data_IF_092165495923
#
_entry.id   IF_092165495923
#
_cell.length_a   1.000
_cell.length_b   1.000
_cell.length_c   1.000
_cell.angle_alpha   90.00
_cell.angle_beta   90.00
_cell.angle_gamma   90.00
#
_symmetry.space_group_name_H-M   'P 1'
#
loop_
_entity.id
_entity.type
_entity.pdbx_description
1 polymer ?
#
# COMPACT_ATOMS: atom_id res chain seq x y z
N UNK A 1 -16.93 18.44 22.70
CA UNK A 1 -18.03 17.75 22.84
C UNK A 1 -18.28 18.12 24.55
N UNK A 2 -19.38 18.51 24.58
CA UNK A 2 -20.27 18.82 25.97
C UNK A 2 -21.74 18.33 26.15
N UNK A 3 -21.54 17.46 27.29
CA UNK A 3 -23.14 16.62 27.49
C UNK A 3 -24.19 18.33 27.32
N UNK A 4 -23.94 19.38 28.11
CA UNK A 4 -24.54 20.52 28.01
C UNK A 4 -24.87 21.13 26.96
N UNK A 5 -24.04 20.87 25.84
CA UNK A 5 -24.18 21.72 24.52
C UNK A 5 -24.93 20.54 23.30
N UNK A 6 -25.73 19.32 24.30
CA UNK A 6 -26.10 18.34 23.60
C UNK A 6 -25.71 17.62 21.87
N UNK A 7 -24.28 17.68 22.24
CA UNK A 7 -23.38 17.27 21.05
C UNK A 7 -22.04 16.19 21.22
N UNK A 8 -22.79 15.02 22.32
CA UNK A 8 -22.43 14.29 22.57
C UNK A 8 -22.52 13.53 21.41
N UNK A 9 -21.20 12.85 21.08
CA UNK A 9 -21.05 11.20 19.85
C UNK A 9 -20.95 10.26 20.92
N UNK A 10 -21.48 9.21 21.45
CA UNK A 10 -20.99 8.01 21.89
C UNK A 10 -20.16 7.66 20.92
N UNK A 11 -19.47 6.77 21.57
CA UNK A 11 -18.17 6.11 20.79
C UNK A 11 -18.80 4.59 20.39
N UNK A 12 -19.38 4.07 21.56
CA UNK A 12 -20.02 2.82 21.34
C UNK A 12 -20.87 2.49 19.87
N UNK A 13 -22.13 3.97 19.74
CA UNK A 13 -22.73 4.00 18.76
C UNK A 13 -21.89 4.11 17.48
N UNK A 14 -21.04 5.04 17.53
CA UNK A 14 -20.11 5.39 16.47
C UNK A 14 -19.46 3.55 16.42
N UNK A 15 -19.00 3.15 17.24
CA UNK A 15 -18.48 1.64 16.50
C UNK A 15 -19.10 1.02 15.98
N UNK A 16 -20.29 1.27 16.68
CA UNK A 16 -21.69 -0.19 15.71
C UNK A 16 -21.56 0.62 14.53
N UNK A 17 -21.99 1.62 14.44
CA UNK A 17 -21.94 1.64 12.89
C UNK A 17 -20.82 2.11 11.94
N UNK A 18 -19.48 2.43 12.10
CA UNK A 18 -18.39 2.71 11.68
C UNK A 18 -17.16 1.83 11.84
N UNK A 19 -17.31 0.53 12.86
CA UNK A 19 -16.47 -0.08 13.05
C UNK A 19 -14.77 0.95 14.01
N UNK A 20 -14.47 0.02 15.51
CA UNK A 20 -13.45 0.26 15.87
C UNK A 20 -12.27 1.22 15.53
N UNK A 21 -11.83 0.29 14.38
CA UNK A 21 -10.71 0.91 13.65
C UNK A 21 -11.05 2.05 12.75
N UNK A 22 -12.09 2.32 12.46
CA UNK A 22 -12.37 3.54 11.54
C UNK A 22 -12.27 4.63 12.36
N UNK A 23 -12.72 4.33 13.68
CA UNK A 23 -13.19 5.48 14.42
C UNK A 23 -11.91 5.89 15.46
N UNK A 24 -10.68 4.59 15.70
CA UNK A 24 -9.51 5.07 16.01
C UNK A 24 -8.59 5.60 15.21
N UNK A 25 -8.61 5.00 13.97
CA UNK A 25 -8.09 6.05 12.77
C UNK A 25 -8.41 7.28 12.47
N UNK A 26 -9.41 7.62 12.53
CA UNK A 26 -9.80 8.91 12.78
C UNK A 26 -9.55 10.03 13.39
N UNK A 27 -9.61 9.35 15.34
CA UNK A 27 -8.78 10.39 16.04
C UNK A 27 -7.33 10.14 15.88
N UNK A 28 -6.73 9.29 15.44
CA UNK A 28 -5.50 9.33 15.57
C UNK A 28 -5.08 10.45 14.38
N UNK A 29 -5.57 10.74 13.51
CA UNK A 29 -4.96 11.28 12.40
C UNK A 29 -5.53 12.94 12.43
N UNK A 30 -6.34 13.47 14.22
CA UNK A 30 -6.03 14.55 14.73
C UNK A 30 -4.64 15.21 14.64
N UNK A 31 -4.51 16.33 14.54
CA UNK A 31 -2.81 17.07 14.93
C UNK A 31 -3.04 16.82 16.30
N UNK A 32 -1.82 16.87 17.26
CA UNK A 32 -1.57 17.01 18.46
C UNK A 32 -1.75 18.78 18.81
N UNK A 33 -2.25 18.44 20.02
CA UNK A 33 -2.82 20.20 20.51
C UNK A 33 -3.76 21.11 19.61
N UNK A 34 -4.46 20.00 18.86
CA UNK A 34 -5.75 20.86 18.37
C UNK A 34 -6.76 20.49 18.37
N UNK A 35 -8.10 20.94 18.40
CA UNK A 35 -9.21 20.37 18.39
C UNK A 35 -9.83 19.55 17.18
N UNK A 36 -10.20 18.59 17.38
CA UNK A 36 -10.52 17.57 16.20
C UNK A 36 -12.09 17.98 15.81
N UNK A 37 -12.05 18.29 14.88
CA UNK A 37 -13.25 18.12 14.36
C UNK A 37 -13.84 16.41 13.82
N UNK A 38 -14.57 16.10 15.10
CA UNK A 38 -15.01 14.35 14.66
C UNK A 38 -16.43 14.61 13.28
N UNK A 39 -16.10 14.20 12.08
CA UNK A 39 -17.33 14.44 11.33
C UNK A 39 -17.60 12.80 10.52
N UNK A 40 -18.70 12.78 10.71
CA UNK A 40 -19.55 11.68 10.06
C UNK A 40 -18.66 11.44 8.58
N UNK A 41 -18.10 12.30 7.92
CA UNK A 41 -17.54 12.28 6.49
C UNK A 41 -16.59 11.49 6.81
N UNK A 42 -15.38 11.86 7.82
CA UNK A 42 -14.01 11.49 8.07
C UNK A 42 -14.36 9.94 8.51
N UNK A 43 -15.58 9.50 9.22
CA UNK A 43 -15.67 8.05 9.82
C UNK A 43 -16.29 7.11 8.67
N UNK A 44 -16.89 7.85 7.64
CA UNK A 44 -17.35 7.13 6.30
C UNK A 44 -16.08 7.27 5.18
N UNK A 45 -15.41 7.79 5.18
CA UNK A 45 -13.79 7.67 4.89
C UNK A 45 -13.02 7.00 5.21
N UNK A 46 -12.62 6.83 6.69
CA UNK A 46 -11.97 5.51 7.26
C UNK A 46 -12.44 4.37 7.23
N UNK A 47 -13.90 4.03 6.85
CA UNK A 47 -14.31 2.39 6.84
C UNK A 47 -14.43 2.64 5.91
N UNK A 48 -14.35 3.44 4.38
CA UNK A 48 -14.18 2.74 3.23
C UNK A 48 -12.17 2.26 3.26
N UNK A 49 -11.51 3.46 4.13
CA UNK A 49 -9.60 2.67 4.25
C UNK A 49 -10.01 1.39 4.41
N UNK A 50 -10.76 1.32 5.97
CA UNK A 50 -10.67 -0.59 6.31
C UNK A 50 -11.02 -1.53 5.38
N UNK A 51 -12.15 -1.11 4.83
CA UNK A 51 -12.72 -2.14 3.96
C UNK A 51 -11.85 -2.23 1.94
N UNK A 52 -10.54 -1.01 1.96
CA UNK A 52 -10.02 -1.13 1.30
C UNK A 52 -8.66 -1.83 1.22
N UNK A 53 -8.21 -2.02 2.45
CA UNK A 53 -7.55 -2.36 3.45
C UNK A 53 -7.79 -4.27 2.95
N UNK A 54 -9.03 -5.00 3.43
CA UNK A 54 -9.12 -5.84 3.71
C UNK A 54 -9.83 -6.79 2.55
N UNK A 55 -10.15 -5.73 1.01
CA UNK A 55 -10.16 -5.72 -0.11
C UNK A 55 -8.73 -6.35 -0.40
N UNK A 56 -7.25 -5.31 -0.22
CA UNK A 56 -6.17 -5.71 -0.46
C UNK A 56 -6.03 -7.15 -0.13
N UNK A 57 -5.83 -7.25 1.25
CA UNK A 57 -5.73 -8.59 1.68
C UNK A 57 -6.22 -9.95 1.37
N UNK A 58 -7.77 -10.28 0.98
CA UNK A 58 -8.12 -10.62 0.18
C UNK A 58 -7.56 -11.16 -1.00
N UNK A 59 -7.36 -10.40 -2.02
CA UNK A 59 -6.79 -10.00 -3.54
C UNK A 59 -5.21 -10.80 -3.07
N UNK A 60 -4.51 -10.26 -2.42
CA UNK A 60 -2.94 -11.39 -2.25
C UNK A 60 -3.47 -12.27 -1.66
N UNK A 61 -4.07 -13.04 -0.45
CA UNK A 61 -4.70 -14.46 -0.04
C UNK A 61 -5.12 -15.04 -1.08
N UNK A 62 -5.91 -14.52 -2.06
CA UNK A 62 -6.21 -15.09 -3.63
C UNK A 62 -5.16 -15.80 -4.27
N UNK A 63 -4.20 -14.97 -4.46
CA UNK A 63 -3.04 -15.23 -5.54
C UNK A 63 -2.33 -15.87 -4.96
N UNK A 64 -2.18 -16.61 -3.51
CA UNK A 64 -0.72 -16.49 -3.06
C UNK A 64 -1.03 -18.38 -2.95
N UNK A 65 0.22 -19.20 -3.04
CA UNK A 65 -0.25 -20.44 -3.53
C UNK A 65 -0.70 -21.25 -2.32
N UNK A 66 -1.10 -22.54 -1.81
CA UNK A 66 -2.23 -23.09 -1.01
C UNK A 66 -0.71 -23.50 0.00
N UNK A 67 -0.99 -23.43 1.12
CA UNK A 67 -0.42 -23.66 2.25
C UNK A 67 0.55 -25.17 1.73
N UNK A 68 0.02 -26.28 1.29
CA UNK A 68 0.95 -27.66 1.50
C UNK A 68 1.54 -27.63 0.20
N UNK A 69 2.30 -26.47 -0.34
CA UNK A 69 2.72 -26.45 -1.73
C UNK A 69 4.33 -25.95 -1.62
N UNK A 70 5.24 -26.62 -0.83
CA UNK A 70 6.09 -25.93 -0.40
C UNK A 70 7.06 -25.61 -1.07
N UNK A 71 7.05 -26.18 -2.71
CA UNK A 71 8.18 -25.77 -3.21
C UNK A 71 7.83 -24.51 -3.62
N UNK A 72 6.18 -23.52 -4.08
CA UNK A 72 6.34 -22.42 -4.21
C UNK A 72 6.63 -21.43 -3.37
N UNK A 73 5.87 -21.73 -1.95
CA UNK A 73 6.34 -21.19 -1.07
C UNK A 73 7.89 -21.11 -1.04
N UNK A 74 8.70 -21.79 -0.56
CA UNK A 74 10.15 -21.74 -0.83
C UNK A 74 10.76 -20.75 -1.91
N UNK A 75 10.15 -20.91 -3.21
CA UNK A 75 10.34 -20.04 -4.26
C UNK A 75 9.95 -18.55 -3.49
N UNK A 76 9.14 -18.10 -2.78
CA UNK A 76 8.52 -16.79 -2.03
C UNK A 76 9.50 -16.55 -1.26
N UNK A 77 9.48 -17.37 -0.79
CA UNK A 77 10.26 -17.30 0.88
C UNK A 77 12.33 -16.88 0.59
N UNK A 78 12.45 -17.26 -0.72
CA UNK A 78 13.63 -17.19 -1.20
C UNK A 78 14.07 -15.48 -1.31
N UNK A 79 13.41 -14.81 -1.03
CA UNK A 79 13.78 -13.50 -1.55
C UNK A 79 13.72 -12.53 -0.77
N UNK A 80 14.89 -11.78 -0.50
CA UNK A 80 15.47 -10.82 0.53
C UNK A 80 15.51 -9.46 0.01
N UNK A 81 14.62 -9.06 0.17
CA UNK A 81 14.35 -7.46 -0.23
C UNK A 81 15.06 -6.22 0.46
N UNK A 82 15.64 -6.56 1.78
CA UNK A 82 16.32 -5.82 2.95
C UNK A 82 17.84 -5.79 1.99
N UNK A 83 18.20 -6.42 1.30
CA UNK A 83 19.60 -6.64 0.80
C UNK A 83 20.01 -5.49 -0.94
N UNK A 84 20.85 -5.03 -0.84
CA UNK A 84 21.04 -3.93 -2.30
C UNK A 84 20.84 -4.82 -3.63
N UNK A 85 21.81 -5.81 -3.27
CA UNK A 85 22.30 -6.85 -4.58
C UNK A 85 20.61 -7.59 -5.10
N UNK A 86 19.90 -7.49 -4.25
CA UNK A 86 18.58 -8.07 -4.65
C UNK A 86 17.50 -6.93 -4.87
N UNK A 87 17.54 -5.78 -4.39
CA UNK A 87 16.67 -4.68 -4.71
C UNK A 87 17.30 -4.54 -6.52
N UNK A 88 18.36 -4.05 -6.55
CA UNK A 88 19.13 -4.05 -8.13
C UNK A 88 18.31 -4.74 -8.99
N UNK A 89 18.04 -5.84 -8.99
CA UNK A 89 17.73 -7.02 -9.48
C UNK A 89 16.32 -7.31 -10.50
N UNK A 90 15.35 -6.38 -9.28
CA UNK A 90 14.25 -6.32 -9.34
C UNK A 90 13.90 -5.78 -10.44
N UNK A 91 12.57 -6.18 -11.20
CA UNK A 91 12.19 -5.36 -12.06
C UNK A 91 11.40 -4.00 -11.64
N UNK A 92 10.93 -2.76 -12.76
CA UNK A 92 10.85 -1.51 -12.44
C UNK A 92 9.66 -1.50 -10.85
N UNK A 93 8.39 -2.11 -11.56
CA UNK A 93 7.23 -2.05 -10.76
C UNK A 93 7.43 -2.75 -9.35
N UNK A 94 8.41 -3.88 -9.07
CA UNK A 94 8.87 -4.13 -7.80
C UNK A 94 9.79 -3.61 -7.16
N UNK A 95 11.16 -2.73 -7.81
CA UNK A 95 11.69 -2.15 -7.48
C UNK A 95 11.15 -0.77 -6.29
N UNK A 96 10.35 -0.46 -7.40
CA UNK A 96 9.62 1.02 -7.02
C UNK A 96 8.88 0.82 -5.78
N UNK A 97 8.21 -0.27 -5.39
CA UNK A 97 7.69 -0.46 -4.50
C UNK A 97 7.62 -0.62 -3.18
N UNK A 98 9.12 -1.37 -3.19
CA UNK A 98 9.87 -2.01 -2.58
C UNK A 98 10.50 -0.83 -1.72
N UNK A 99 11.22 0.07 -2.82
CA UNK A 99 11.70 1.54 -2.63
C UNK A 99 11.13 2.48 -1.43
N UNK A 100 10.27 2.57 -2.53
CA UNK A 100 8.85 3.18 -1.36
C UNK A 100 8.59 2.98 0.06
N UNK A 101 8.06 1.76 0.27
CA UNK A 101 7.92 1.19 1.58
C UNK A 101 9.29 1.39 2.76
N UNK A 102 10.03 1.12 2.22
CA UNK A 102 12.01 1.31 2.67
C UNK A 102 12.14 2.83 3.48
N UNK A 103 11.57 3.99 1.98
CA UNK A 103 11.10 5.32 2.78
C UNK A 103 10.58 5.69 3.66
N UNK A 104 8.81 5.12 3.30
CA UNK A 104 7.70 5.26 4.19
C UNK A 104 8.60 4.79 5.96
N UNK A 105 9.35 3.26 6.05
CA UNK A 105 9.90 2.99 7.16
C UNK A 105 10.40 4.15 8.14
N UNK A 106 11.39 4.72 7.42
CA UNK A 106 11.76 5.68 8.21
C UNK A 106 10.97 6.25 8.24
N UNK A 107 10.21 7.33 7.77
CA UNK A 107 10.05 8.97 7.81
C UNK A 107 9.16 8.45 9.16
N UNK A 108 8.13 7.15 8.84
CA UNK A 108 6.96 7.22 9.74
C UNK A 108 7.67 6.76 11.35
N UNK A 109 9.14 5.88 11.14
CA UNK A 109 9.64 5.64 12.53
C UNK A 109 10.08 7.02 13.31
N UNK A 110 10.23 8.20 12.62
CA UNK A 110 11.08 9.25 13.06
C UNK A 110 10.04 10.06 13.44
N UNK A 111 8.27 10.03 12.61
CA UNK A 111 7.48 10.74 13.08
C UNK A 111 6.72 10.18 14.44
N UNK A 112 6.73 8.80 14.24
CA UNK A 112 6.28 8.17 15.58
C UNK A 112 6.87 8.55 16.83
N UNK A 113 8.20 8.44 16.50
CA UNK A 113 9.20 8.62 17.77
C UNK A 113 9.04 10.01 18.48
N UNK A 114 8.24 10.95 17.52
CA UNK A 114 8.21 12.15 17.89
C UNK A 114 6.85 12.79 18.11
N UNK A 115 5.74 11.64 18.26
CA UNK A 115 4.50 11.58 18.78
C UNK A 115 3.72 12.10 17.46
N UNK A 116 4.47 12.52 16.61
CA UNK A 116 3.78 12.93 15.07
C UNK A 116 2.43 11.85 15.26
N UNK A 117 1.33 11.35 15.43
CA UNK A 117 0.78 9.94 15.21
C UNK A 117 -0.08 10.41 14.14
N UNK A 118 -0.79 11.35 13.93
CA UNK A 118 -1.53 12.15 13.07
C UNK A 118 -0.94 12.23 11.38
N UNK A 119 0.48 12.56 11.41
CA UNK A 119 1.71 12.39 10.42
C UNK A 119 1.75 10.47 9.70
N UNK A 120 1.90 9.89 10.75
CA UNK A 120 2.25 8.12 10.36
C UNK A 120 1.08 8.16 9.74
N UNK A 121 -0.22 8.57 10.59
CA UNK A 121 -1.38 7.33 9.65
C UNK A 121 -1.65 7.87 8.50
N UNK A 122 -1.32 9.60 8.10
CA UNK A 122 -1.53 10.09 6.85
C UNK A 122 -0.90 9.60 5.72
N UNK A 123 0.32 9.22 6.15
CA UNK A 123 1.69 8.68 5.14
C UNK A 123 1.24 7.26 4.68
N UNK A 124 1.30 6.54 6.06
CA UNK A 124 0.87 4.83 5.85
C UNK A 124 -0.35 5.38 4.84
N UNK A 125 -1.39 5.62 5.39
CA UNK A 125 -2.82 5.88 4.44
C UNK A 125 -2.70 6.05 2.93
N UNK A 126 -1.28 7.50 2.72
CA UNK A 126 -0.99 7.77 1.34
C UNK A 126 -0.61 6.42 0.11
N UNK A 127 0.72 6.00 1.16
CA UNK A 127 1.29 5.03 0.54
C UNK A 127 0.34 3.58 0.28
N UNK A 128 -0.63 3.02 1.27
CA UNK A 128 -1.37 1.85 0.75
C UNK A 128 -2.23 2.51 -0.35
N UNK A 129 -2.87 3.44 0.07
CA UNK A 129 -4.11 3.91 -0.72
C UNK A 129 -3.08 4.23 -2.20
N UNK A 130 -2.15 5.01 -2.07
CA UNK A 130 -2.23 5.81 -3.51
C UNK A 130 -1.04 4.79 -4.23
N UNK A 131 -0.13 4.12 -3.45
CA UNK A 131 0.93 3.65 -4.46
C UNK A 131 0.88 2.35 -4.02
N UNK A 132 0.51 1.72 -3.33
CA UNK A 132 0.62 0.09 -3.11
C UNK A 132 -0.82 -0.30 -3.93
N UNK A 133 -1.90 0.12 -3.19
CA UNK A 133 -3.35 -0.28 -3.84
C UNK A 133 -3.70 -0.08 -5.44
N UNK A 134 -3.38 1.46 -5.72
CA UNK A 134 -3.99 1.85 -7.06
C UNK A 134 -2.94 1.51 -7.92
N UNK A 135 -1.51 1.25 -7.62
CA UNK A 135 -0.53 1.18 -8.87
C UNK A 135 -0.12 0.04 -8.75
N UNK A 136 0.66 -0.70 -7.25
CA UNK A 136 1.63 -1.66 -7.57
C UNK A 136 0.66 -3.07 -7.87
N UNK A 137 -0.80 -3.29 -6.83
CA UNK A 137 -1.67 -4.55 -7.22
C UNK A 137 -2.18 -4.38 -8.61
N UNK A 138 -2.22 -3.73 -9.39
CA UNK A 138 -2.05 -3.66 -10.71
C UNK A 138 -1.48 -3.55 -12.04
N UNK A 139 -0.10 -3.66 -11.09
CA UNK A 139 0.89 -3.77 -12.29
C UNK A 139 1.42 -5.62 -11.76
N UNK A 140 1.19 -5.53 -10.53
CA UNK A 140 1.48 -7.00 -10.31
C UNK A 140 0.74 -8.05 -11.30
N UNK A 141 -0.90 -7.39 -11.19
CA UNK A 141 -1.60 -8.98 -12.16
C UNK A 141 -1.26 -9.26 -13.40
N UNK A 142 0.02 -8.20 -14.38
CA UNK A 142 0.29 -8.58 -15.61
C UNK A 142 1.57 -9.78 -15.42
N UNK A 143 1.86 -9.75 -14.07
CA UNK A 143 2.68 -10.79 -13.68
C UNK A 143 2.12 -12.51 -13.17
N UNK A 144 0.90 -11.99 -12.58
CA UNK A 144 0.72 -13.47 -11.83
C UNK A 144 -0.24 -14.17 -13.05
N UNK A 145 -1.23 -13.37 -13.75
CA UNK A 145 -1.96 -13.46 -14.74
C UNK A 145 -1.05 -14.37 -16.12
N UNK A 146 -0.32 -13.49 -16.54
CA UNK A 146 0.61 -13.62 -17.86
C UNK A 146 2.27 -14.33 -17.87
N UNK A 147 2.68 -14.37 -17.01
CA UNK A 147 4.00 -15.13 -16.98
C UNK A 147 4.23 -16.34 -16.71
N UNK A 148 5.20 -16.57 -16.46
CA UNK A 148 5.93 -17.68 -15.94
C UNK A 148 6.08 -17.78 -14.60
N UNK A 149 6.72 -19.27 -13.92
CA UNK A 149 5.97 -19.52 -12.24
C UNK A 149 7.31 -18.77 -11.28
N UNK A 150 8.61 -18.57 -11.96
CA UNK A 150 9.31 -17.46 -11.18
C UNK A 150 8.68 -16.04 -11.61
N UNK A 151 8.16 -15.59 -12.42
CA UNK A 151 7.58 -14.39 -12.08
C UNK A 151 6.72 -14.29 -11.37
N UNK A 152 5.52 -14.79 -11.33
CA UNK A 152 4.32 -15.20 -10.04
C UNK A 152 5.28 -15.36 -9.04
N UNK A 153 5.94 -16.05 -8.65
CA UNK A 153 6.85 -16.06 -7.61
C UNK A 153 7.26 -14.76 -7.12
N UNK A 154 7.83 -14.06 -7.95
CA UNK A 154 8.33 -12.92 -7.64
C UNK A 154 7.34 -11.85 -7.12
N UNK A 155 6.35 -11.63 -7.40
CA UNK A 155 4.92 -11.07 -7.78
C UNK A 155 4.56 -11.27 -6.37
N UNK A 156 4.04 -12.62 -5.83
CA UNK A 156 3.90 -12.73 -4.56
C UNK A 156 4.65 -12.40 -3.90
N UNK A 157 5.79 -12.15 -3.48
CA UNK A 157 6.88 -12.49 -2.66
C UNK A 157 6.63 -10.91 -2.45
N UNK A 158 6.45 -9.56 -3.12
CA UNK A 158 6.67 -8.23 -3.31
C UNK A 158 5.63 -8.26 -1.94
N UNK A 159 3.93 -7.92 -3.08
CA UNK A 159 2.91 -8.03 -2.54
C UNK A 159 3.06 -8.52 -0.87
N UNK A 160 3.00 -10.02 -0.70
CA UNK A 160 3.60 -10.17 0.91
C UNK A 160 4.49 -9.10 1.76
N UNK A 161 5.68 -9.18 1.45
CA UNK A 161 6.51 -8.38 1.88
C UNK A 161 6.08 -6.84 2.31
N UNK A 162 5.46 -5.93 1.01
CA UNK A 162 4.82 -5.32 1.09
C UNK A 162 3.66 -4.86 2.28
N UNK A 163 2.69 -5.62 2.11
CA UNK A 163 1.49 -6.02 3.05
C UNK A 163 1.71 -6.20 3.90
N UNK A 164 2.97 -6.92 4.66
CA UNK A 164 3.16 -7.32 6.00
C UNK A 164 3.52 -6.14 6.20
N UNK A 165 4.03 -5.40 5.84
CA UNK A 165 4.82 -4.14 6.51
C UNK A 165 3.58 -3.07 6.69
N UNK A 166 2.95 -2.55 6.00
CA UNK A 166 1.84 -2.33 5.74
C UNK A 166 0.67 -2.43 7.16
N UNK A 167 0.52 -3.68 7.28
CA UNK A 167 0.10 -4.04 8.26
C UNK A 167 0.53 -3.49 9.50
N UNK A 168 2.15 -3.64 9.91
CA UNK A 168 2.69 -3.35 10.72
C UNK A 168 2.58 -2.23 11.19
N UNK A 169 2.78 -1.20 10.49
CA UNK A 169 2.42 0.30 10.48
C UNK A 169 1.21 0.89 11.14
N UNK A 170 0.08 -0.14 10.27
CA UNK A 170 -0.97 0.14 11.12
C UNK A 170 -1.73 0.00 12.26
N UNK A 171 -0.53 -1.43 12.69
CA UNK A 171 -1.54 -1.57 13.62
C UNK A 171 -1.87 -1.27 15.25
N UNK A 172 -1.04 -0.36 15.58
CA UNK A 172 -1.20 1.07 16.33
C UNK A 172 -2.26 1.61 16.16
N UNK A 173 -3.04 1.88 15.21
CA UNK A 173 -3.85 3.00 14.97
C UNK A 173 -5.17 1.75 14.76
N UNK A 174 -4.88 0.57 14.07
CA UNK A 174 -6.38 -0.31 13.23
C UNK A 174 -5.82 -1.67 14.13
N UNK A 175 -5.74 -1.94 15.17
CA UNK A 175 -5.57 -3.31 15.57
C UNK A 175 -6.52 -4.44 15.28
N UNK A 176 -7.63 -4.16 15.26
CA UNK A 176 -8.44 -5.18 14.93
C UNK A 176 -8.06 -5.60 13.22
N UNK A 177 -8.45 -5.19 12.17
CA UNK A 177 -8.56 -5.63 11.21
C UNK A 177 -6.98 -5.72 10.50
N UNK A 178 -5.99 -5.05 11.06
CA UNK A 178 -4.61 -5.06 10.48
C UNK A 178 -4.21 -6.96 11.21
N UNK A 179 -4.69 -7.06 12.98
CA UNK A 179 -4.37 -8.75 13.51
C UNK A 179 -5.23 -9.47 12.76
N UNK A 180 -6.48 -9.53 12.14
CA UNK A 180 -7.02 -10.49 11.18
C UNK A 180 -6.54 -10.72 10.16
N UNK A 181 -6.39 -9.54 9.26
CA UNK A 181 -5.56 -9.84 8.04
C UNK A 181 -4.12 -10.41 8.31
N UNK A 182 -3.40 -10.07 9.48
CA UNK A 182 -2.02 -10.66 9.61
C UNK A 182 -2.26 -12.10 10.05
N UNK A 183 -3.35 -12.51 10.79
CA UNK A 183 -3.81 -13.98 11.01
C UNK A 183 -4.14 -14.75 9.54
N UNK A 184 -4.74 -14.22 8.94
CA UNK A 184 -4.92 -15.01 7.64
C UNK A 184 -3.51 -15.10 6.78
N UNK A 185 -2.60 -14.50 6.80
CA UNK A 185 -1.43 -14.37 6.15
C UNK A 185 -0.75 -15.99 6.27
N UNK A 186 -0.28 -16.57 5.35
CA UNK A 186 0.62 -18.02 5.82
C UNK A 186 1.50 -17.38 6.62
N UNK A 187 2.39 -18.34 7.53
CA UNK A 187 3.55 -18.33 7.70
C UNK A 187 3.61 -17.68 8.85
N UNK A 188 2.37 -16.59 9.52
CA UNK A 188 2.30 -15.74 11.16
C UNK A 188 1.64 -16.97 11.53
N UNK A 189 2.68 -16.92 12.37
CA UNK A 189 2.26 -18.28 13.63
C UNK A 189 1.71 -17.25 14.69
N UNK A 190 2.66 -16.00 15.34
CA UNK A 190 2.38 -15.11 15.80
C UNK A 190 1.98 -13.92 16.14
N UNK A 191 0.92 -13.25 16.89
CA UNK A 191 0.00 -11.81 16.94
C UNK A 191 0.90 -10.69 16.42
N UNK A 192 0.04 -10.20 15.87
CA UNK A 192 0.70 -8.81 15.16
C UNK A 192 1.06 -8.24 16.39
N UNK A 193 0.24 -8.09 17.38
CA UNK A 193 1.13 -6.86 18.14
C UNK A 193 2.06 -7.22 18.93
N UNK A 194 2.18 -8.62 19.14
CA UNK A 194 3.94 -9.01 19.67
C UNK A 194 5.29 -8.93 18.38
N UNK A 195 4.68 -8.58 17.04
CA UNK A 195 5.48 -8.86 15.75
C UNK A 195 6.60 -7.51 16.44
N UNK A 196 7.79 -7.25 15.77
CA UNK A 196 9.00 -6.47 15.54
C UNK A 196 8.13 -5.08 14.46
N UNK A 197 8.04 -4.41 15.43
CA UNK A 197 8.66 -2.88 14.27
C UNK A 197 9.48 -3.12 12.62
N UNK A 198 9.42 -2.54 11.45
CA UNK A 198 10.01 -2.67 10.70
C UNK A 198 11.29 -2.00 10.60
N UNK A 199 12.47 -3.14 10.22
CA UNK A 199 13.59 -2.53 10.35
C UNK A 199 13.98 -1.40 9.44
N UNK A 200 14.56 0.17 10.31
CA UNK A 200 14.99 1.00 9.53
C UNK A 200 16.42 1.16 8.69
N UNK A 201 16.35 2.12 7.43
CA UNK A 201 17.92 2.55 6.61
C UNK A 201 17.88 0.93 5.82
N UNK A 202 17.02 0.84 5.62
CA UNK A 202 17.08 -0.22 4.15
C UNK A 202 17.37 -0.28 3.23
N UNK A 203 17.68 -0.78 1.88
CA UNK A 203 18.19 -0.05 1.10
C UNK A 203 17.55 0.41 -0.07
N UNK A 204 17.48 1.33 -0.78
CA UNK A 204 16.64 1.84 -2.31
C UNK A 204 17.27 2.20 -3.29
N UNK A 205 16.45 2.16 -4.56
CA UNK A 205 16.82 2.21 -5.82
C UNK A 205 16.08 3.59 -6.33
N UNK A 206 16.86 5.09 -5.83
CA UNK A 206 16.34 6.40 -6.38
C UNK A 206 15.83 6.52 -8.03
N UNK A 207 17.04 5.53 -8.51
CA UNK A 207 16.33 5.89 -10.07
C UNK A 207 14.89 5.15 -10.70
N UNK A 208 15.29 3.95 -10.25
CA UNK A 208 13.89 2.93 -10.10
C UNK A 208 12.34 3.86 -9.73
N UNK A 209 12.92 4.37 -8.36
CA UNK A 209 11.51 5.25 -7.85
C UNK A 209 11.42 6.47 -9.18
N UNK A 210 12.22 7.18 -9.27
CA UNK A 210 12.14 8.43 -10.40
C UNK A 210 11.40 7.78 -11.90
N UNK A 211 11.98 6.79 -12.29
CA UNK A 211 11.50 6.09 -13.81
C UNK A 211 9.97 5.69 -13.24
N UNK A 212 9.77 4.80 -12.27
CA UNK A 212 8.26 4.84 -12.05
C UNK A 212 7.55 6.00 -11.75
N UNK A 213 7.66 7.13 -10.96
CA UNK A 213 6.89 7.97 -11.09
C UNK A 213 6.43 8.91 -12.30
N UNK A 214 7.74 8.86 -13.28
CA UNK A 214 7.40 9.75 -14.50
C UNK A 214 6.26 8.49 -15.06
N UNK A 215 6.51 6.99 -15.21
CA UNK A 215 5.32 5.96 -15.99
C UNK A 215 3.98 6.87 -15.39
N UNK A 216 3.88 6.82 -13.99
CA UNK A 216 2.55 7.22 -13.82
C UNK A 216 2.07 8.67 -13.58
N UNK A 217 2.64 9.72 -14.11
CA UNK A 217 2.48 10.55 -14.49
C UNK A 217 1.88 10.41 -16.15
N UNK A 218 2.94 9.53 -16.82
CA UNK A 218 2.46 9.95 -18.06
C UNK A 218 1.31 8.98 -18.11
N UNK A 219 0.84 7.73 -17.85
CA UNK A 219 -0.35 7.10 -17.18
C UNK A 219 -1.55 8.12 -17.06
N UNK A 220 -1.26 9.12 -15.50
CA UNK A 220 -2.51 10.21 -15.34
C UNK A 220 -2.57 10.82 -16.71
N UNK A 221 -2.08 11.14 -17.13
CA UNK A 221 -2.05 12.18 -18.49
C UNK A 221 -3.03 11.71 -19.48
N UNK A 222 -2.29 10.15 -19.78
CA UNK A 222 -3.65 9.52 -21.28
C UNK A 222 -4.77 9.56 -20.63
N UNK A 223 -5.00 9.25 -19.10
CA UNK A 223 -6.32 8.93 -18.84
C UNK A 223 -6.78 10.51 -18.46
N UNK A 224 -6.62 11.39 -18.12
CA UNK A 224 -7.09 12.63 -18.06
C UNK A 224 -7.31 12.92 -20.01
N UNK A 225 -6.67 12.66 -20.75
CA UNK A 225 -6.85 13.22 -22.32
C UNK A 225 -7.89 12.58 -22.56
N UNK A 226 -7.90 11.04 -22.36
CA UNK A 226 -8.75 10.23 -22.67
C UNK A 226 -10.75 10.68 -21.60
N UNK A 227 -10.78 11.41 -20.55
CA UNK A 227 -11.55 11.37 -19.66
C UNK A 227 -12.17 12.70 -20.77
N UNK A 228 -11.15 14.01 -21.23
CA UNK A 228 -11.78 15.26 -21.60
C UNK A 228 -12.24 14.85 -22.67
N UNK A 229 -11.71 13.97 -23.94
CA UNK A 229 -12.31 13.49 -25.13
C UNK A 229 -13.43 12.45 -25.01
N UNK A 230 -13.91 12.15 -24.02
CA UNK A 230 -14.94 11.15 -23.06
C UNK A 230 -14.75 9.75 -24.13
N UNK A 231 -13.21 9.64 -24.38
CA UNK A 231 -13.07 7.95 -24.98
C UNK A 231 -13.09 6.93 -24.07
N UNK A 232 -14.12 6.45 -24.43
CA UNK A 232 -14.20 4.96 -23.80
C UNK A 232 -13.30 3.96 -23.16
N UNK A 233 -13.29 3.78 -21.61
CA UNK A 233 -11.39 3.21 -21.19
C UNK A 233 -11.37 2.02 -21.98
N UNK A 234 -12.12 1.29 -22.36
CA UNK A 234 -11.47 0.20 -23.52
C UNK A 234 -11.31 0.26 -24.52
N UNK A 235 -11.93 1.18 -25.73
CA UNK A 235 -11.31 1.74 -26.41
C UNK A 235 -9.93 1.43 -26.77
N UNK A 236 -9.36 1.11 -27.84
CA UNK A 236 -7.45 0.86 -27.88
C UNK A 236 -7.69 2.43 -29.12
N UNK A 237 -6.91 3.32 -28.47
CA UNK A 237 -6.59 4.66 -29.23
C UNK A 237 -4.78 4.53 -29.63
N UNK A 238 -4.56 5.48 -30.30
CA UNK A 238 -3.26 5.27 -31.04
C UNK A 238 -2.74 6.75 -29.81
N UNK A 239 -1.51 7.04 -29.32
CA UNK A 239 -0.85 7.48 -28.66
C UNK A 239 0.43 8.19 -28.82
N UNK A 240 1.26 9.48 -29.49
CA UNK A 240 2.06 9.75 -29.21
C UNK A 240 2.75 10.78 -28.50
N UNK A 241 4.02 9.85 -27.69
CA UNK A 241 4.32 10.24 -26.84
C UNK A 241 5.81 11.23 -26.89
N UNK A 242 5.58 12.49 -26.67
CA UNK A 242 6.98 13.35 -26.84
C UNK A 242 7.57 13.96 -25.52
N UNK A 243 8.44 12.88 -24.93
CA UNK A 243 9.39 13.28 -23.48
C UNK A 243 10.71 13.23 -23.93
N UNK A 244 11.38 13.46 -22.63
CA UNK A 244 12.88 13.63 -22.66
C UNK A 244 13.75 12.46 -23.03
N UNK A 245 15.18 12.13 -23.56
CA UNK A 245 15.77 11.14 -23.81
C UNK A 245 15.65 10.24 -22.71
N UNK A 246 15.63 10.27 -21.50
CA UNK A 246 15.80 9.82 -20.36
C UNK A 246 14.24 9.16 -20.45
N UNK A 247 13.33 9.43 -20.31
CA UNK A 247 11.87 8.79 -20.16
C UNK A 247 11.79 7.92 -21.81
N UNK A 248 12.70 8.19 -22.85
CA UNK A 248 12.21 7.49 -23.99
C UNK A 248 12.86 6.13 -23.98
N UNK A 249 14.18 6.21 -23.40
CA UNK A 249 14.95 4.97 -23.26
C UNK A 249 13.99 4.10 -22.54
N UNK A 250 13.22 3.99 -21.54
CA UNK A 250 12.83 3.12 -20.85
C UNK A 250 11.01 2.44 -21.31
N UNK A 251 10.34 3.38 -21.91
CA UNK A 251 9.09 3.49 -22.08
C UNK A 251 9.39 2.85 -24.09
N UNK A 252 10.63 3.11 -24.57
CA UNK A 252 10.50 2.31 -25.67
C UNK A 252 10.83 0.66 -25.64
N UNK A 253 11.63 0.12 -24.53
CA UNK A 253 11.69 -1.21 -24.46
C UNK A 253 10.43 -2.17 -23.82
N UNK A 254 9.63 -1.60 -23.48
CA UNK A 254 8.22 -2.24 -22.65
C UNK A 254 7.23 -1.98 -23.74
N UNK A 255 6.89 -1.38 -24.70
CA UNK A 255 6.34 -1.62 -25.63
C UNK A 255 5.96 -2.26 -26.94
N UNK A 256 6.47 -3.20 -26.95
CA UNK A 256 6.63 -4.20 -28.21
C UNK A 256 6.25 -5.45 -27.45
#
# INVERSE_FOLDING_TARGET
MSKTLGNVIDPLDTIKEFGTDALRFTLALGTAGQDLNLSTERLTSNKAFTNKLWNAGKFILQNLPTQNDSQSWDSILSFEFEKDDCLLKLPLPECWIVSELHSLIDVVTVSYDKFFFGDVGRDVYNFFWGDFADWYIEASKARLYQSGADSVALAQAVLLYVFKNILKLLHPFMPFVTEELWQALPNCKDALIISRWPQISLPRQASAVKKFENLKLLTKAIRNARAEYSVEPAKRISASIVASEEVNQYISVNMC
#
